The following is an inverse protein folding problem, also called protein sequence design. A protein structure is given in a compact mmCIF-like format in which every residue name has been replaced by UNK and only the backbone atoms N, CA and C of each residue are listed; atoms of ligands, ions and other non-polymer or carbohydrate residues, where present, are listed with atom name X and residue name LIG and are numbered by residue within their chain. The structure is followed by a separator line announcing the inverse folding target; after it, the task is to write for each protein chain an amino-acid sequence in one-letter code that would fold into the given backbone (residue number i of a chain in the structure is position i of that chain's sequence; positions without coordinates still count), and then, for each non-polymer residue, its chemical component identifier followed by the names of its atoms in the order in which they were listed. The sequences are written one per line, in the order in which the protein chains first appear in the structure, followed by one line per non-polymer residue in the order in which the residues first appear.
data_IF_741279260127
#
_entry.id   IF_741279260127
#
_cell.length_a   1.000
_cell.length_b   1.000
_cell.length_c   1.000
_cell.angle_alpha   90.00
_cell.angle_beta   90.00
_cell.angle_gamma   90.00
#
_symmetry.space_group_name_H-M   'P 1'
#
loop_
_entity.id
_entity.type
_entity.pdbx_description
1 polymer ?
#
# COMPACT_ATOMS: atom_id res chain seq x y z
N UNK A 1 -4.10 23.77 3.16
CA UNK A 1 -4.04 24.24 4.53
C UNK A 1 -4.16 22.18 5.05
N UNK A 2 -3.57 21.64 6.18
CA UNK A 2 -3.19 20.78 6.29
C UNK A 2 -5.02 20.04 7.31
N UNK A 3 -5.86 19.19 6.50
CA UNK A 3 -6.51 18.70 6.79
C UNK A 3 -6.62 17.25 7.80
N UNK A 4 -6.51 17.33 9.16
CA UNK A 4 -6.66 16.56 9.45
C UNK A 4 -8.06 15.71 9.97
N UNK A 5 -8.49 14.19 9.39
CA UNK A 5 -9.63 13.87 10.35
C UNK A 5 -9.17 12.63 11.26
N UNK A 6 -9.75 12.57 12.01
CA UNK A 6 -10.02 11.45 12.52
C UNK A 6 -10.54 10.10 12.17
N UNK A 7 -9.73 9.14 11.76
CA UNK A 7 -11.10 7.63 11.56
C UNK A 7 -10.27 6.57 12.47
N UNK A 8 -11.44 6.18 13.10
CA UNK A 8 -11.45 4.48 13.96
C UNK A 8 -11.88 3.55 12.86
N UNK A 9 -11.00 3.02 12.58
CA UNK A 9 -11.43 1.87 11.94
C UNK A 9 -11.98 0.18 12.66
N UNK A 10 -12.75 0.71 13.74
CA UNK A 10 -13.53 -0.12 14.24
C UNK A 10 -14.81 0.39 14.55
N UNK A 11 -15.32 2.07 14.51
CA UNK A 11 -16.35 2.33 13.94
C UNK A 11 -17.65 1.99 12.68
N UNK A 12 -18.82 1.96 13.06
CA UNK A 12 -18.78 1.85 11.41
C UNK A 12 -19.04 2.40 10.59
N UNK A 13 -18.60 1.93 9.02
CA UNK A 13 -18.69 2.53 7.85
C UNK A 13 -19.72 3.67 7.44
N UNK A 14 -20.69 3.63 7.99
CA UNK A 14 -21.83 4.81 7.88
C UNK A 14 -21.96 6.14 8.48
N UNK A 15 -20.97 6.04 9.62
CA UNK A 15 -20.36 6.85 10.22
C UNK A 15 -19.12 7.80 10.15
N UNK A 16 -18.54 7.37 8.78
CA UNK A 16 -17.85 7.78 8.01
C UNK A 16 -17.90 9.47 7.58
N UNK A 17 -16.98 10.73 7.84
CA UNK A 17 -17.72 11.59 6.98
C UNK A 17 -17.86 11.99 5.48
N UNK A 18 -19.27 11.90 5.38
CA UNK A 18 -19.48 11.57 4.04
C UNK A 18 -19.42 12.83 2.95
N UNK A 19 -18.40 14.41 3.87
CA UNK A 19 -17.96 15.15 2.76
C UNK A 19 -16.47 14.38 1.96
N UNK A 20 -16.04 13.65 2.93
CA UNK A 20 -14.62 13.16 1.81
C UNK A 20 -15.39 12.16 1.04
N UNK A 21 -16.55 11.01 1.10
CA UNK A 21 -16.49 10.44 -0.01
C UNK A 21 -16.70 10.64 -1.25
N UNK A 22 -16.27 9.39 -1.96
CA UNK A 22 -15.93 9.89 -3.47
C UNK A 22 -15.25 10.67 -3.89
N UNK A 23 -14.26 11.49 -3.20
CA UNK A 23 -14.00 13.12 -3.63
C UNK A 23 -12.07 12.89 -3.44
N UNK A 24 -11.43 11.64 -3.24
CA UNK A 24 -10.30 11.69 -3.17
C UNK A 24 -9.85 11.00 -4.67
N UNK A 25 -8.94 11.42 -5.73
CA UNK A 25 -8.09 11.10 -6.71
C UNK A 25 -7.21 10.10 -6.27
N UNK A 26 -6.41 10.21 -5.37
CA UNK A 26 -5.65 8.90 -4.59
C UNK A 26 -6.06 8.91 -3.45
N UNK A 27 -5.88 7.33 -2.92
CA UNK A 27 -6.03 7.03 -1.51
C UNK A 27 -4.04 6.34 -0.98
N UNK A 28 -3.98 7.19 -0.38
CA UNK A 28 -2.23 6.03 0.32
C UNK A 28 -2.89 5.18 1.64
N UNK A 29 -2.55 4.13 1.52
CA UNK A 29 -2.86 3.74 3.06
C UNK A 29 -1.68 2.63 3.38
N UNK A 30 -1.32 2.25 5.11
CA UNK A 30 -0.28 2.16 5.44
C UNK A 30 -1.15 1.50 6.68
N UNK A 31 -2.08 0.28 6.79
CA UNK A 31 -2.24 -0.28 7.86
C UNK A 31 -1.46 -0.84 8.88
N UNK A 32 -1.81 -0.44 10.37
CA UNK A 32 -0.93 -0.88 11.15
C UNK A 32 -0.74 -2.41 11.56
N UNK A 33 -1.51 -3.11 11.32
CA UNK A 33 -1.82 -4.65 11.30
C UNK A 33 -1.91 -5.34 10.38
N UNK A 34 -1.62 -6.65 10.17
CA UNK A 34 -1.34 -7.65 9.17
C UNK A 34 -2.61 -8.29 9.48
N UNK A 35 -3.18 -8.28 10.00
CA UNK A 35 -4.50 -9.67 10.03
C UNK A 35 -5.73 -8.84 9.05
N UNK A 36 -6.32 -10.13 8.49
CA UNK A 36 -6.88 -10.02 7.34
C UNK A 36 -8.36 -9.14 7.21
N UNK A 37 -9.25 -9.09 8.53
CA UNK A 37 -10.19 -8.66 9.09
C UNK A 37 -9.63 -6.47 8.93
N UNK A 38 -8.48 -6.60 9.30
CA UNK A 38 -8.47 -4.98 9.73
C UNK A 38 -8.04 -4.27 7.78
N UNK A 39 -7.23 -5.28 7.38
CA UNK A 39 -7.26 -4.92 5.79
C UNK A 39 -8.48 -4.64 5.03
N UNK A 40 -9.28 -5.61 5.34
CA UNK A 40 -10.80 -5.69 4.81
C UNK A 40 -11.35 -4.18 4.90
N UNK A 41 -11.11 -4.03 6.38
CA UNK A 41 -12.00 -2.79 6.66
C UNK A 41 -11.53 -1.45 5.89
N UNK A 42 -10.03 -1.76 6.01
CA UNK A 42 -9.25 -0.25 5.28
C UNK A 42 -9.29 -0.34 4.06
N UNK A 43 -9.72 -1.52 3.29
CA UNK A 43 -10.12 -1.32 1.70
C UNK A 43 -10.95 -1.02 1.65
N UNK A 44 -11.86 -1.67 2.21
CA UNK A 44 -13.57 -0.75 2.53
C UNK A 44 -13.54 0.48 2.48
N UNK A 45 -13.25 0.88 3.60
CA UNK A 45 -12.76 2.78 3.68
C UNK A 45 -12.11 3.54 2.33
N UNK A 46 -11.11 2.59 1.75
CA UNK A 46 -10.07 3.35 0.74
C UNK A 46 -11.07 3.79 -0.30
N UNK A 47 -11.74 2.53 -1.01
CA UNK A 47 -12.91 2.36 -1.68
C UNK A 47 -13.80 3.71 -1.68
N UNK A 48 -14.54 3.71 -0.56
CA UNK A 48 -15.57 4.74 -0.34
C UNK A 48 -15.08 6.00 -0.15
N UNK A 49 -13.88 6.38 -0.01
CA UNK A 49 -13.16 7.81 -0.36
C UNK A 49 -12.72 7.67 -1.72
N UNK A 50 -12.64 7.22 -2.21
CA UNK A 50 -12.17 6.99 -4.14
C UNK A 50 -13.42 7.77 -4.73
N UNK A 51 -12.68 8.82 -5.71
CA UNK A 51 -13.88 9.04 -7.06
C UNK A 51 -13.62 7.85 -7.56
N UNK A 52 -14.47 8.18 -8.43
CA UNK A 52 -14.88 6.94 -10.08
C UNK A 52 -13.80 6.45 -10.22
N UNK A 53 -12.44 7.34 -10.87
CA UNK A 53 -11.58 7.52 -11.49
C UNK A 53 -10.16 7.73 -10.64
N UNK A 54 -10.50 7.27 -9.33
CA UNK A 54 -9.50 7.59 -8.43
C UNK A 54 -8.69 6.09 -8.18
N UNK A 55 -7.31 6.31 -7.67
CA UNK A 55 -6.50 5.45 -7.76
C UNK A 55 -5.91 4.96 -6.06
N UNK A 56 -5.94 3.76 -5.69
CA UNK A 56 -5.76 3.40 -4.79
C UNK A 56 -3.98 2.70 -4.70
N UNK A 57 -3.43 3.14 -3.54
CA UNK A 57 -1.80 2.59 -2.97
C UNK A 57 -1.93 2.15 -1.79
N UNK A 58 -1.41 0.51 -1.48
CA UNK A 58 -1.36 0.42 -0.22
C UNK A 58 -0.06 -0.41 -0.11
N UNK A 59 0.56 -0.08 1.12
CA UNK A 59 1.55 -0.36 1.80
C UNK A 59 1.42 -1.42 2.91
N UNK A 60 1.74 -2.93 2.44
CA UNK A 60 2.02 -3.57 3.70
C UNK A 60 2.86 -4.69 3.11
N UNK A 61 2.79 -5.87 4.25
CA UNK A 61 3.72 -6.82 4.05
C UNK A 61 3.45 -7.70 2.84
N UNK A 62 4.34 -8.37 1.98
CA UNK A 62 4.23 -9.25 1.34
C UNK A 62 3.53 -10.54 1.45
N UNK A 63 3.25 -10.43 2.60
CA UNK A 63 2.75 -12.38 3.02
C UNK A 63 1.17 -11.72 2.59
N UNK A 64 0.71 -10.63 2.67
CA UNK A 64 -0.71 -10.77 1.61
C UNK A 64 -0.65 -10.26 0.63
N UNK A 65 0.31 -10.58 -0.57
CA UNK A 65 -0.16 -10.54 -1.60
C UNK A 65 -1.37 -11.12 -2.44
N UNK A 66 -1.65 -12.35 -1.59
CA UNK A 66 -2.63 -13.30 -2.56
C UNK A 66 -4.05 -12.42 -2.08
N UNK A 67 -3.92 -11.59 -0.82
CA UNK A 67 -5.41 -11.20 -0.63
C UNK A 67 -5.28 -9.71 -1.04
N UNK A 68 -4.30 -9.28 -1.71
CA UNK A 68 -4.47 -7.73 -2.14
C UNK A 68 -4.25 -8.05 -3.87
N UNK A 69 -3.85 -9.29 -4.53
CA UNK A 69 -4.53 -9.55 -5.68
C UNK A 69 -5.65 -9.97 -5.92
N UNK A 70 -6.40 -10.68 -4.71
CA UNK A 70 -7.95 -11.11 -4.99
C UNK A 70 -8.86 -9.76 -4.90
N UNK A 71 -7.95 -8.35 -4.62
CA UNK A 71 -8.93 -7.34 -4.36
C UNK A 71 -8.75 -6.31 -5.97
N UNK A 72 -8.00 -7.10 -6.74
CA UNK A 72 -7.26 -6.36 -7.87
C UNK A 72 -6.27 -5.22 -7.98
N UNK A 73 -5.31 -5.48 -6.87
CA UNK A 73 -4.04 -5.28 -6.12
C UNK A 73 -2.62 -5.50 -6.67
N UNK A 74 -1.75 -4.99 -7.18
CA UNK A 74 -0.64 -6.33 -7.58
C UNK A 74 0.68 -4.97 -6.97
N UNK A 75 1.50 -6.18 -6.65
CA UNK A 75 2.43 -5.41 -5.71
C UNK A 75 3.65 -5.07 -6.82
N UNK A 76 4.09 -3.90 -6.79
CA UNK A 76 5.06 -3.17 -7.41
C UNK A 76 6.20 -3.24 -7.67
N UNK A 77 7.18 -2.41 -8.59
CA UNK A 77 9.08 -2.66 -8.44
C UNK A 77 9.23 -1.95 -7.39
N UNK A 78 8.31 -0.72 -7.20
CA UNK A 78 9.12 0.34 -6.16
C UNK A 78 8.79 -0.42 -4.90
N UNK A 79 9.84 -0.31 -3.95
CA UNK A 79 10.37 -0.88 -2.88
C UNK A 79 10.45 0.48 -1.87
N UNK A 80 9.26 0.61 -0.68
CA UNK A 80 9.30 2.01 -0.05
C UNK A 80 10.55 1.93 0.91
N UNK A 81 10.98 3.41 1.14
CA UNK A 81 11.93 3.35 2.27
C UNK A 81 11.46 3.44 4.24
N UNK A 82 11.64 2.24 4.53
CA UNK A 82 11.11 2.58 6.17
C UNK A 82 11.89 2.59 7.52
N UNK A 83 12.07 4.21 7.43
CA UNK A 83 12.28 4.95 8.68
C UNK A 83 12.32 4.24 10.19
N UNK A 84 13.41 3.93 10.83
CA UNK A 84 13.21 2.96 12.05
C UNK A 84 13.29 1.80 12.91
N UNK A 85 13.20 0.85 11.53
CA UNK A 85 13.79 -0.23 11.79
C UNK A 85 15.32 -0.78 12.17
N UNK A 86 15.38 -1.60 13.65
CA UNK A 86 16.49 -2.12 14.13
C UNK A 86 16.91 -3.45 13.14
N UNK A 87 17.71 -3.82 12.20
CA UNK A 87 18.60 -5.07 11.71
C UNK A 87 17.57 -5.90 12.20
N UNK A 88 17.44 -7.12 11.05
CA UNK A 88 17.12 -8.16 11.01
C UNK A 88 15.25 -7.73 9.85
N UNK A 89 15.37 -7.38 8.64
CA UNK A 89 13.58 -7.58 8.23
C UNK A 89 13.70 -6.57 7.52
N UNK A 90 14.60 -5.77 6.76
CA UNK A 90 14.62 -4.63 5.65
C UNK A 90 14.27 -4.94 4.46
N UNK A 91 13.14 -5.68 4.16
CA UNK A 91 12.24 -5.64 2.71
C UNK A 91 10.69 -6.38 3.36
N UNK A 92 10.25 -5.93 4.31
CA UNK A 92 8.51 -6.15 4.96
C UNK A 92 7.78 -5.29 4.31
N UNK A 93 8.13 -4.28 3.50
CA UNK A 93 6.31 -3.56 3.09
C UNK A 93 6.82 -3.82 1.45
N UNK A 94 5.71 -3.91 0.88
CA UNK A 94 5.54 -3.49 -0.73
C UNK A 94 4.35 -2.71 -0.81
N UNK A 95 4.49 -2.18 -2.02
CA UNK A 95 3.55 -1.12 -2.54
C UNK A 95 2.86 -2.09 -3.45
N UNK A 96 1.00 -1.48 -3.44
CA UNK A 96 0.27 -2.83 -3.99
C UNK A 96 -0.96 -1.48 -4.55
N UNK A 97 -0.58 -1.61 -5.52
CA UNK A 97 -1.88 -0.60 -6.35
C UNK A 97 -2.18 -1.40 -8.01
N UNK A 98 -3.44 -1.41 -8.38
CA UNK A 98 -3.98 -1.35 -9.97
C UNK A 98 -3.05 -0.36 -10.83
N UNK A 99 -2.55 0.58 -10.54
CA UNK A 99 -2.37 1.53 -11.10
C UNK A 99 -0.87 0.86 -11.93
N UNK A 100 -0.79 1.17 -13.42
CA UNK A 100 0.42 1.05 -13.95
C UNK A 100 1.02 2.39 -14.70
N UNK A 101 1.06 3.60 -13.77
CA UNK A 101 2.54 4.54 -13.95
C UNK A 101 3.97 4.23 -14.09
N UNK A 102 4.65 4.78 -14.76
CA UNK A 102 5.30 4.16 -14.69
C UNK A 102 6.92 4.48 -13.69
N UNK A 103 6.15 5.92 -13.38
CA UNK A 103 7.04 6.40 -12.09
C UNK A 103 7.12 5.24 -10.69
N UNK A 104 5.53 4.31 -10.78
CA UNK A 104 5.74 3.23 -10.22
C UNK A 104 6.10 1.83 -10.32
N UNK A 105 6.30 1.49 -11.45
CA UNK A 105 6.92 0.21 -12.08
C UNK A 105 8.21 0.13 -12.55
N UNK A 106 9.25 1.28 -11.96
CA UNK A 106 10.43 1.58 -11.52
C UNK A 106 10.94 1.05 -10.52
N UNK A 107 12.31 0.60 -10.22
CA UNK A 107 13.05 0.10 -9.33
C UNK A 107 13.81 1.66 -9.16
N UNK A 108 13.47 1.66 -7.52
CA UNK A 108 14.15 3.44 -7.37
C UNK A 108 15.36 3.12 -6.36
N UNK A 109 16.11 2.70 -7.75
CA UNK A 109 17.56 1.80 -6.96
C UNK A 109 18.61 3.25 -7.01
N UNK A 110 18.14 4.25 -7.32
CA UNK A 110 19.04 5.69 -7.37
C UNK A 110 18.50 6.32 -5.74
N UNK A 111 17.63 6.26 -5.18
CA UNK A 111 17.07 6.36 -3.58
C UNK A 111 17.81 5.32 -2.56
N UNK A 112 18.40 4.55 -2.95
CA UNK A 112 19.44 3.55 -2.18
C UNK A 112 20.83 3.33 -2.91
N UNK A 113 21.54 4.63 -3.03
CA UNK A 113 23.27 4.34 -3.48
C UNK A 113 23.82 3.94 -2.94
N UNK A 114 23.60 3.26 -1.79
CA UNK A 114 24.41 2.33 -0.91
C UNK A 114 24.19 0.91 -1.32
N UNK A 115 24.72 0.10 -2.62
CA UNK A 115 23.97 -0.85 -3.29
C UNK A 115 24.53 -1.95 -2.67
N UNK A 116 23.86 -2.90 -2.71
CA UNK A 116 23.56 -4.63 -2.25
C UNK A 116 22.75 -5.09 -1.11
N UNK A 117 22.37 -4.68 -0.15
CA UNK A 117 21.90 -5.50 0.83
C UNK A 117 19.81 -5.41 0.80
N UNK A 118 20.15 -3.91 0.65
CA UNK A 118 18.21 -3.45 1.16
C UNK A 118 17.19 -4.07 -0.25
N UNK A 119 17.62 -3.93 -1.17
CA UNK A 119 17.06 -4.71 -2.59
C UNK A 119 16.63 -6.17 -2.30
N UNK A 120 15.98 -6.41 -1.48
CA UNK A 120 15.23 -8.28 -1.24
C UNK A 120 16.13 -8.92 -2.76
N UNK A 121 16.57 -10.11 -2.37
CA UNK A 121 16.31 -11.03 -3.00
C UNK A 121 16.16 -10.93 -4.53
N UNK A 122 16.01 -10.32 -5.58
CA UNK A 122 15.38 -10.36 -7.10
C UNK A 122 15.22 -11.94 -7.62
N UNK A 123 15.99 -12.67 -7.08
CA UNK A 123 16.00 -14.22 -7.93
C UNK A 123 15.13 -14.63 -7.44
N UNK A 124 14.20 -14.51 -6.31
CA UNK A 124 12.89 -15.91 -6.29
C UNK A 124 11.59 -15.32 -7.22
N UNK A 125 11.53 -14.65 -7.83
CA UNK A 125 10.41 -13.99 -8.08
C UNK A 125 10.39 -13.98 -10.19
N UNK A 126 11.38 -14.44 -10.31
CA UNK A 126 11.02 -15.04 -11.99
C UNK A 126 9.82 -16.61 -12.24
N UNK A 127 9.37 -16.91 -11.08
CA UNK A 127 8.58 -17.86 -11.48
C UNK A 127 7.26 -18.95 -11.49
N UNK A 128 7.15 -16.97 -11.72
CA UNK A 128 5.27 -17.20 -12.11
C UNK A 128 4.87 -16.16 -12.87
N UNK A 129 5.65 -15.98 -14.20
CA UNK A 129 5.06 -15.46 -15.43
C UNK A 129 5.10 -16.81 -16.53
#
# INVERSE_FOLDING_TARGET
GEQFHYFDYEVPLEDLDKSLMGCCDLVVAHPPRNEEFVLDTYMQVARLLLAPEGELVFLASPEHEFYFAMCGLFSQRFVPKVCGGSSVGENSVRLYTSSTHECIERDNDEDYPDGDEAAGDRSTWSSYC
#
